data_IF_777309258755
#
_entry.id   IF_777309258755
#
_cell.length_a   1.000
_cell.length_b   1.000
_cell.length_c   1.000
_cell.angle_alpha   90.00
_cell.angle_beta   90.00
_cell.angle_gamma   90.00
#
_symmetry.space_group_name_H-M   'P 1'
#
loop_
_entity.id
_entity.type
_entity.pdbx_description
1 polymer ?
#
# COMPACT_ATOMS: atom_id res chain seq x y z
N UNK A 1 9.47 13.12 14.12
CA UNK A 1 8.49 14.19 14.02
C UNK A 1 7.50 13.98 13.86
N UNK A 2 6.12 13.69 14.98
CA UNK A 2 4.78 13.42 14.53
C UNK A 2 3.62 14.09 13.71
N UNK A 3 4.04 14.15 11.99
CA UNK A 3 3.43 15.17 11.81
C UNK A 3 1.89 15.10 12.17
N UNK A 4 1.10 16.17 12.91
CA UNK A 4 -0.49 16.13 13.22
C UNK A 4 -0.68 16.24 11.74
N UNK A 5 -2.40 15.97 12.31
CA UNK A 5 -3.41 15.97 11.42
C UNK A 5 -3.42 17.66 10.60
N UNK A 6 -2.99 18.86 11.47
CA UNK A 6 -3.09 20.07 11.02
C UNK A 6 -2.56 20.62 10.24
N UNK A 7 -0.92 19.47 10.47
CA UNK A 7 0.35 20.11 9.44
C UNK A 7 0.17 19.69 8.05
N UNK A 8 -0.70 18.71 8.01
CA UNK A 8 -0.87 17.81 6.66
C UNK A 8 -1.86 18.87 5.91
N UNK A 9 -2.96 19.13 6.28
CA UNK A 9 -3.86 20.15 5.71
C UNK A 9 -3.43 21.41 5.21
N UNK A 10 -2.11 21.80 6.05
CA UNK A 10 -1.20 23.16 5.77
C UNK A 10 -0.81 22.77 4.53
N UNK A 11 0.03 21.80 4.48
CA UNK A 11 0.74 21.20 2.96
C UNK A 11 -0.54 20.79 1.58
N UNK A 12 -1.66 21.11 1.89
CA UNK A 12 -2.65 20.45 0.81
C UNK A 12 -3.15 21.98 0.37
N UNK A 13 -3.08 23.42 1.28
CA UNK A 13 -3.25 24.39 0.85
C UNK A 13 -2.05 24.75 0.09
N UNK A 14 -1.04 25.15 0.17
CA UNK A 14 0.32 25.29 -0.65
C UNK A 14 0.20 24.93 -2.37
N UNK A 15 -1.32 24.14 -2.58
CA UNK A 15 -0.75 24.15 -4.19
C UNK A 15 -2.65 23.79 -4.61
N UNK A 16 -2.60 25.06 -5.48
CA UNK A 16 -3.78 25.49 -5.90
C UNK A 16 -4.95 25.23 -6.48
N UNK A 17 -4.59 23.68 -6.86
CA UNK A 17 -5.37 22.73 -7.61
C UNK A 17 -5.74 21.59 -6.99
N UNK A 18 -6.80 21.65 -6.79
CA UNK A 18 -8.02 19.71 -5.94
C UNK A 18 -8.05 19.75 -4.37
N UNK A 19 -9.21 20.00 -3.87
CA UNK A 19 -9.54 20.08 -2.75
C UNK A 19 -9.50 18.36 -2.65
N UNK A 20 -9.10 18.01 -1.54
CA UNK A 20 -9.27 16.65 -1.07
C UNK A 20 -10.60 15.80 -1.40
N UNK A 21 -11.34 16.53 -1.48
CA UNK A 21 -12.73 15.53 -1.48
C UNK A 21 -13.44 15.48 -2.98
N UNK A 22 -12.18 16.33 -4.09
CA UNK A 22 -12.85 15.78 -5.51
C UNK A 22 -11.54 14.96 -6.29
N UNK A 23 -10.67 14.22 -5.07
CA UNK A 23 -9.57 13.56 -5.72
C UNK A 23 -10.51 12.26 -5.85
N UNK A 24 -10.45 11.41 -7.20
CA UNK A 24 -11.42 10.45 -7.82
C UNK A 24 -11.09 9.20 -6.95
N UNK A 25 -9.71 9.04 -6.48
CA UNK A 25 -9.55 7.91 -5.23
C UNK A 25 -10.73 7.53 -4.35
N UNK A 26 -11.35 8.71 -3.63
CA UNK A 26 -12.05 8.71 -2.58
C UNK A 26 -13.46 7.80 -3.10
N UNK A 27 -13.57 7.84 -4.51
CA UNK A 27 -14.83 7.16 -5.04
C UNK A 27 -14.71 5.35 -5.14
N UNK A 28 -12.87 5.54 -4.84
CA UNK A 28 -12.84 3.66 -4.63
C UNK A 28 -12.35 3.26 -3.70
N UNK A 29 -11.77 4.11 -2.49
CA UNK A 29 -11.00 3.80 -1.45
C UNK A 29 -11.50 4.14 -0.06
N UNK A 30 -12.45 3.75 0.95
CA UNK A 30 -13.04 4.51 1.65
C UNK A 30 -11.73 4.44 2.66
N UNK A 31 -10.98 3.39 3.05
CA UNK A 31 -9.86 3.09 4.63
C UNK A 31 -9.14 4.38 4.12
N UNK A 32 -9.36 5.32 5.45
CA UNK A 32 -8.52 6.67 5.57
C UNK A 32 -7.26 6.40 5.51
N UNK A 33 -6.67 5.37 6.00
CA UNK A 33 -5.10 4.58 6.43
C UNK A 33 -4.72 4.42 4.85
N UNK A 34 -4.92 3.95 4.49
CA UNK A 34 -4.71 3.39 2.85
C UNK A 34 -4.78 4.56 2.03
N UNK A 35 -5.93 5.46 1.88
CA UNK A 35 -6.40 7.30 1.31
C UNK A 35 -4.89 7.86 1.57
N UNK A 36 -4.48 7.95 2.92
CA UNK A 36 -3.41 8.80 3.48
C UNK A 36 -2.21 8.14 3.07
N UNK A 37 -1.84 7.18 3.08
CA UNK A 37 -0.28 6.24 2.79
C UNK A 37 -0.31 7.03 0.87
N UNK A 38 -1.48 6.69 0.05
CA UNK A 38 -1.67 6.88 -1.41
C UNK A 38 -1.14 8.23 -1.36
N UNK A 39 -1.54 9.20 -0.70
CA UNK A 39 -1.24 10.60 -0.86
C UNK A 39 0.06 11.21 -0.54
N UNK A 40 0.84 10.47 0.79
CA UNK A 40 2.03 10.69 0.96
C UNK A 40 2.89 10.18 0.06
N UNK A 41 2.72 9.42 -0.54
CA UNK A 41 3.24 8.86 -2.28
C UNK A 41 2.77 9.18 -3.24
N UNK A 42 2.05 10.10 -3.11
CA UNK A 42 1.90 11.18 -4.24
C UNK A 42 1.08 10.45 -5.29
N UNK A 43 -0.30 9.59 -4.42
CA UNK A 43 -0.75 9.04 -5.78
C UNK A 43 -1.89 9.48 -5.22
N UNK A 44 -2.26 10.48 -6.49
CA UNK A 44 -3.49 11.03 -6.74
C UNK A 44 -5.22 10.80 -7.33
N UNK A 45 -4.72 9.59 -7.98
CA UNK A 45 -5.79 9.06 -9.07
C UNK A 45 -5.01 7.27 -9.58
N UNK A 46 -5.91 7.05 -9.36
CA UNK A 46 -6.18 5.30 -9.85
C UNK A 46 -5.86 5.04 -11.22
N UNK A 47 -5.27 4.13 -11.70
CA UNK A 47 -5.19 3.52 -13.13
C UNK A 47 -6.54 2.86 -13.64
N UNK A 48 -6.60 2.75 -14.53
CA UNK A 48 -7.67 2.13 -15.30
C UNK A 48 -8.09 0.60 -14.49
N UNK A 49 -6.67 -0.18 -14.83
CA UNK A 49 -6.74 -1.74 -14.12
C UNK A 49 -6.89 -2.05 -12.71
N UNK A 50 -6.42 -0.42 -11.52
CA UNK A 50 -6.38 -0.83 -10.00
C UNK A 50 -8.10 -0.39 -10.18
N UNK A 51 -8.89 0.27 -10.61
CA UNK A 51 -10.17 0.62 -10.15
C UNK A 51 -10.80 -0.49 -10.53
N UNK A 52 -10.83 -1.37 -11.82
CA UNK A 52 -11.32 -2.41 -12.15
C UNK A 52 -10.78 -3.46 -10.92
N UNK A 53 -9.55 -3.46 -10.59
CA UNK A 53 -10.16 -4.73 -9.51
C UNK A 53 -10.08 -4.25 -8.36
N UNK A 54 -10.34 -2.78 -7.82
CA UNK A 54 -10.83 -2.56 -6.54
C UNK A 54 -12.97 -2.45 -6.97
N UNK A 55 -13.07 -2.31 -8.22
CA UNK A 55 -14.24 -3.06 -8.62
C UNK A 55 -14.76 -4.15 -8.65
N UNK A 56 -14.34 -5.11 -8.79
CA UNK A 56 -14.17 -6.18 -8.77
C UNK A 56 -14.16 -7.36 -7.47
N UNK A 57 -13.49 -6.50 -6.37
CA UNK A 57 -13.60 -6.58 -5.35
C UNK A 57 -12.62 -6.52 -4.66
N UNK A 58 -11.48 -6.11 -4.86
CA UNK A 58 -10.09 -6.58 -4.25
C UNK A 58 -10.00 -6.13 -2.91
N UNK A 59 -10.96 -5.38 -2.18
CA UNK A 59 -10.64 -5.11 -0.56
C UNK A 59 -12.04 -6.12 0.44
N UNK A 60 -12.64 -6.99 -0.41
CA UNK A 60 -13.51 -8.16 0.07
C UNK A 60 -13.01 -9.84 -0.16
N UNK A 61 -11.56 -9.87 -0.10
CA UNK A 61 -10.55 -11.50 0.61
C UNK A 61 -11.02 -12.11 -1.03
N UNK A 62 -11.39 -11.42 -2.40
CA UNK A 62 -11.23 -12.24 -3.05
C UNK A 62 -9.82 -13.15 -3.80
N UNK A 63 -9.79 -13.63 -4.78
CA UNK A 63 -8.47 -14.20 -5.23
C UNK A 63 -8.48 -13.34 -6.66
N UNK A 64 -7.64 -12.85 -7.28
CA UNK A 64 -6.86 -12.28 -8.38
C UNK A 64 -5.64 -12.65 -8.95
N UNK A 65 -5.92 -13.06 -10.38
CA UNK A 65 -4.92 -12.91 -11.53
C UNK A 65 -5.11 -11.83 -12.10
N UNK A 66 -3.94 -10.76 -12.13
CA UNK A 66 -4.12 -9.46 -12.77
C UNK A 66 -2.72 -9.37 -13.68
N UNK A 67 -2.99 -9.86 -15.36
CA UNK A 67 -1.94 -9.54 -16.03
C UNK A 67 -2.49 -8.42 -16.90
N UNK A 68 -1.02 -8.34 -17.18
CA UNK A 68 -0.84 -6.43 -17.67
C UNK A 68 0.60 -6.15 -18.17
N UNK A 69 0.78 -5.12 -18.84
CA UNK A 69 2.41 -4.69 -19.46
C UNK A 69 3.37 -4.05 -18.19
N UNK A 70 4.30 -4.20 -18.41
CA UNK A 70 5.01 -3.51 -17.03
C UNK A 70 4.40 -1.86 -16.83
N UNK A 71 4.70 -1.55 -16.08
CA UNK A 71 4.67 0.25 -15.62
C UNK A 71 3.35 0.35 -15.63
N UNK A 72 2.44 -0.75 -15.69
CA UNK A 72 0.60 -0.43 -15.85
C UNK A 72 0.07 0.04 -14.17
N UNK A 73 1.08 -0.14 -13.06
CA UNK A 73 0.45 -0.02 -11.85
C UNK A 73 0.16 -1.11 -11.22
N UNK A 74 -0.07 -2.43 -11.43
CA UNK A 74 -0.06 -3.85 -11.21
C UNK A 74 0.41 -3.92 -9.70
N UNK A 75 1.82 -3.39 -9.64
CA UNK A 75 2.50 -3.81 -8.29
C UNK A 75 1.02 -2.92 -6.81
N UNK A 76 0.76 -1.92 -7.44
CA UNK A 76 0.14 -0.94 -6.25
C UNK A 76 -1.70 -1.80 -5.77
N UNK A 77 -1.33 -2.69 -6.84
CA UNK A 77 -3.13 -3.44 -6.74
C UNK A 77 -2.72 -4.90 -5.27
N UNK A 78 -1.43 -5.40 -5.62
CA UNK A 78 -0.64 -6.20 -4.72
C UNK A 78 -0.56 -5.81 -3.37
N UNK A 79 0.22 -4.79 -3.32
CA UNK A 79 0.11 -3.90 -2.41
C UNK A 79 -1.51 -3.08 -1.73
N UNK A 80 -1.71 -2.39 -2.09
CA UNK A 80 -3.34 -2.39 -1.45
C UNK A 80 -4.19 -3.72 -1.37
N UNK A 81 -4.25 -4.80 -1.62
CA UNK A 81 -4.71 -6.31 -1.33
C UNK A 81 -3.53 -6.59 0.13
N UNK A 82 -2.58 -6.60 0.20
CA UNK A 82 -1.63 -7.24 1.75
C UNK A 82 -2.03 -6.53 2.67
N UNK A 83 -1.97 -4.18 2.47
CA UNK A 83 -2.42 -3.76 3.38
C UNK A 83 -3.31 -3.83 3.89
N UNK A 84 -4.01 -3.66 3.09
CA UNK A 84 -5.72 -3.85 3.24
C UNK A 84 -6.53 -5.12 4.21
N UNK A 85 -5.76 -6.59 4.28
CA UNK A 85 -5.64 -7.45 4.27
C UNK A 85 -5.22 -7.56 6.03
N UNK A 86 -4.18 -6.83 6.45
CA UNK A 86 -3.62 -6.46 7.69
C UNK A 86 -4.42 -5.10 8.22
N UNK A 87 -4.92 -4.25 8.21
CA UNK A 87 -5.66 -3.35 8.58
C UNK A 87 -6.74 -4.02 8.60
N UNK A 88 -7.39 -4.31 8.06
CA UNK A 88 -8.63 -5.36 8.69
C UNK A 88 -8.45 -6.41 9.44
N UNK A 89 -7.93 -6.27 10.03
CA UNK A 89 -6.85 -7.80 10.92
C UNK A 89 -7.59 -9.51 10.08
N UNK A 90 -7.42 -9.08 9.04
CA UNK A 90 -7.51 -10.57 8.89
C UNK A 90 -6.12 -11.69 8.71
N UNK A 91 -5.22 -10.86 9.48
CA UNK A 91 -4.07 -12.22 9.30
C UNK A 91 -2.99 -11.14 9.00
N UNK A 92 -1.86 -12.19 8.75
CA UNK A 92 -0.64 -11.55 8.02
C UNK A 92 -0.64 -11.59 6.46
N UNK A 93 0.29 -10.80 5.73
CA UNK A 93 0.26 -10.89 4.35
C UNK A 93 1.73 -11.46 3.79
N UNK A 94 1.87 -12.16 2.68
CA UNK A 94 3.02 -12.35 2.36
C UNK A 94 3.37 -11.69 0.75
N UNK A 95 4.28 -11.07 1.13
CA UNK A 95 5.00 -10.26 -0.79
C UNK A 95 5.90 -11.05 -0.83
N UNK A 96 5.43 -12.01 -2.34
CA UNK A 96 7.01 -12.52 -2.70
C UNK A 96 7.37 -11.88 -4.14
N UNK A 97 8.87 -11.94 -4.39
CA UNK A 97 9.49 -11.34 -4.98
C UNK A 97 10.41 -12.16 -5.59
N UNK A 98 11.00 -12.14 -6.73
CA UNK A 98 12.21 -13.16 -7.34
C UNK A 98 13.42 -13.02 -6.68
N UNK A 99 13.98 -11.40 -6.44
CA UNK A 99 15.45 -11.28 -6.03
C UNK A 99 15.39 -10.51 -4.46
N UNK A 100 16.55 -11.03 -3.58
CA UNK A 100 16.66 -10.05 -2.26
C UNK A 100 16.58 -8.66 -2.50
N UNK A 101 16.89 -8.55 -3.52
CA UNK A 101 17.33 -6.84 -3.24
C UNK A 101 15.99 -6.36 -4.00
N UNK A 102 15.09 -6.60 -4.61
CA UNK A 102 13.77 -6.26 -4.47
C UNK A 102 13.06 -6.37 -3.14
N UNK A 103 13.33 -7.27 -3.04
CA UNK A 103 12.73 -7.84 -1.53
C UNK A 103 13.10 -6.66 -0.70
N UNK A 104 14.62 -6.20 -0.28
CA UNK A 104 15.07 -5.23 0.68
C UNK A 104 14.41 -3.63 0.07
N UNK A 105 13.91 -3.84 -0.83
CA UNK A 105 13.56 -2.42 -1.46
C UNK A 105 12.02 -2.37 -0.86
N UNK A 106 11.20 -3.35 -1.26
CA UNK A 106 10.17 -3.70 -0.79
C UNK A 106 9.48 -3.28 0.41
N UNK A 107 10.60 -4.16 1.49
CA UNK A 107 10.36 -4.03 2.31
C UNK A 107 10.34 -2.59 3.20
N UNK A 108 11.66 -1.22 2.86
CA UNK A 108 11.78 -0.41 2.73
C UNK A 108 10.68 0.53 2.76
N UNK A 109 10.43 0.26 1.86
CA UNK A 109 9.10 1.31 0.69
C UNK A 109 7.81 0.79 2.08
N UNK A 110 7.44 -0.61 2.37
CA UNK A 110 6.27 -0.48 2.81
C UNK A 110 6.60 0.08 4.65
N UNK A 111 7.74 0.07 5.04
CA UNK A 111 8.03 0.53 5.84
C UNK A 111 7.99 2.07 6.30
N UNK A 112 8.18 2.48 5.10
CA UNK A 112 8.22 4.21 4.89
C UNK A 112 6.62 4.65 5.05
N UNK A 113 6.27 3.35 3.87
CA UNK A 113 4.85 4.55 3.17
C UNK A 113 3.84 3.73 4.65
N UNK A 114 3.48 2.87 4.84
CA UNK A 114 2.89 2.47 6.16
C UNK A 114 3.21 2.42 7.57
N UNK A 115 4.33 2.24 8.12
CA UNK A 115 4.81 2.20 9.45
C UNK A 115 4.49 2.91 9.96
N UNK A 116 4.31 4.20 9.76
CA UNK A 116 3.46 5.11 10.52
C UNK A 116 1.76 5.81 11.10
N UNK A 117 1.29 4.28 10.66
CA UNK A 117 0.19 4.36 10.25
C UNK A 117 -0.73 3.78 11.51
N UNK A 118 0.56 3.43 12.40
CA UNK A 118 0.20 3.05 14.19
C UNK A 118 -1.18 2.36 13.82
N UNK A 119 -1.45 0.97 13.66
CA UNK A 119 -1.28 -0.41 14.58
C UNK A 119 -0.19 -1.21 14.55
N UNK A 120 0.58 -1.05 15.71
CA UNK A 120 2.11 -1.57 15.64
C UNK A 120 2.53 -3.37 16.13
N UNK A 121 1.30 -3.91 15.55
CA UNK A 121 1.65 -5.79 15.87
C UNK A 121 1.53 -6.17 14.57
N UNK A 122 0.77 -6.17 13.57
CA UNK A 122 0.71 -7.05 12.51
C UNK A 122 1.81 -7.01 11.12
N UNK A 123 1.89 -5.72 11.28
CA UNK A 123 2.97 -5.32 9.65
C UNK A 123 4.20 -6.19 9.82
N UNK A 124 3.81 -7.70 10.18
CA UNK A 124 5.20 -8.41 9.84
C UNK A 124 5.15 -8.96 8.28
N UNK A 125 5.96 -8.36 7.25
CA UNK A 125 6.35 -8.15 6.07
C UNK A 125 7.27 -9.64 6.18
N UNK A 126 6.99 -11.08 6.36
CA UNK A 126 7.83 -11.60 6.17
C UNK A 126 8.28 -11.70 4.67
N UNK A 127 9.68 -11.11 4.46
CA UNK A 127 10.29 -10.94 3.23
C UNK A 127 11.34 -12.06 3.78
N UNK A 128 11.52 -12.98 2.74
CA UNK A 128 12.51 -14.05 3.09
C UNK A 128 13.64 -13.93 3.66
N UNK A 129 13.28 -14.22 4.70
CA UNK A 129 14.23 -14.90 6.10
C UNK A 129 14.57 -16.36 5.92
N UNK A 130 14.25 -16.73 4.46
CA UNK A 130 14.47 -18.74 4.43
C UNK A 130 15.48 -19.18 3.06
N UNK A 131 17.07 -18.07 3.05
CA UNK A 131 17.64 -18.70 2.86
C UNK A 131 19.04 -17.78 3.52
N UNK A 132 18.79 -18.02 4.91
CA UNK A 132 20.06 -18.18 5.43
C UNK A 132 19.91 -19.56 6.65
N UNK A 133 19.58 -20.78 6.09
CA UNK A 133 19.45 -21.99 6.57
C UNK A 133 21.21 -22.55 5.76
N UNK A 134 22.07 -21.54 6.78
CA UNK A 134 23.73 -21.94 7.13
C UNK A 134 24.31 -21.30 8.19
N UNK A 135 23.77 -21.86 9.44
CA UNK A 135 24.78 -21.60 10.70
C UNK A 135 23.57 -22.46 11.79
N UNK A 136 23.85 -23.46 11.65
CA UNK A 136 22.97 -24.53 12.69
C UNK A 136 23.52 -25.96 12.25
N UNK A 137 24.59 -26.18 12.50
CA UNK A 137 25.78 -27.56 12.24
C UNK A 137 26.85 -27.34 12.82
#
# INVERSE_FOLDING_TARGET
MDMSITDFEEKLKTNPKRSLEESEIYKYIQDKRILRALLENRIFQLREIQEEAIKKGLFFRKSFLVVAPSGSGKTLIGELCAVNNVFQKYGKSVYLVPFKALATEKYSHFKNSYGNLKEKSDLFFFLYKSLMFRRLL
#
